data_IF_160963347422
#
_entry.id   IF_160963347422
#
_cell.length_a   1.000
_cell.length_b   1.000
_cell.length_c   1.000
_cell.angle_alpha   90.00
_cell.angle_beta   90.00
_cell.angle_gamma   90.00
#
_symmetry.space_group_name_H-M   'P 1'
#
loop_
_entity.id
_entity.type
_entity.pdbx_description
1 polymer ?
#
# COMPACT_ATOMS: atom_id res chain seq x y z
N UNK A 1 -8.50 -13.41 -13.66
CA UNK A 1 -7.85 -12.84 -13.88
C UNK A 1 -7.77 -11.54 -12.84
N UNK A 2 -6.94 -11.50 -11.79
CA UNK A 2 -6.76 -10.72 -10.73
C UNK A 2 -7.36 -9.29 -10.83
N UNK A 3 -8.14 -8.57 -9.59
CA UNK A 3 -8.60 -7.45 -9.64
C UNK A 3 -7.48 -6.61 -8.76
N UNK A 4 -7.01 -5.52 -8.81
CA UNK A 4 -6.70 -4.35 -8.10
C UNK A 4 -7.27 -3.42 -8.00
N UNK A 5 -7.30 -3.77 -6.20
CA UNK A 5 -8.36 -3.21 -5.67
C UNK A 5 -7.75 -1.91 -4.63
N UNK A 6 -8.00 -0.81 -4.38
CA UNK A 6 -7.16 0.31 -3.12
C UNK A 6 -8.35 0.44 -2.37
N UNK A 7 -7.56 0.63 -1.20
CA UNK A 7 -8.08 1.33 0.16
C UNK A 7 -8.06 2.59 0.25
N UNK A 8 -9.55 3.09 0.30
CA UNK A 8 -9.31 4.14 0.86
C UNK A 8 -7.80 4.85 1.80
N UNK A 9 -7.43 4.15 2.58
CA UNK A 9 -6.61 4.49 2.97
C UNK A 9 -5.37 4.42 2.60
N UNK A 10 -4.88 3.55 1.48
CA UNK A 10 -3.54 3.98 1.11
C UNK A 10 -4.10 4.99 -0.29
N UNK A 11 -4.68 5.04 -0.69
CA UNK A 11 -5.34 6.44 -1.63
C UNK A 11 -5.08 7.38 -0.34
N UNK A 12 -5.12 8.02 0.52
CA UNK A 12 -5.00 9.05 1.23
C UNK A 12 -3.28 9.23 1.67
N UNK A 13 -2.83 7.64 1.94
CA UNK A 13 -1.55 7.79 1.76
C UNK A 13 -1.00 8.50 0.85
N UNK A 14 -1.15 7.54 0.00
CA UNK A 14 -0.14 7.90 -1.41
C UNK A 14 -0.48 9.62 -1.65
N UNK A 15 -1.40 10.20 -1.28
CA UNK A 15 -1.81 11.71 -1.50
C UNK A 15 -1.00 12.41 -0.76
N UNK A 16 -0.79 11.88 0.40
CA UNK A 16 -0.09 12.31 1.81
C UNK A 16 1.43 12.89 1.12
N UNK A 17 1.96 11.42 0.74
CA UNK A 17 3.28 11.69 0.07
C UNK A 17 3.43 11.97 -0.70
N UNK A 18 3.05 12.09 -1.79
CA UNK A 18 2.90 12.86 -2.89
C UNK A 18 2.59 14.40 -2.72
N UNK A 19 2.06 15.19 -1.44
CA UNK A 19 1.93 16.50 -1.46
C UNK A 19 3.23 16.75 -0.20
N UNK A 20 4.15 15.65 0.17
CA UNK A 20 5.12 16.10 0.81
C UNK A 20 6.59 16.12 -0.38
N UNK A 21 6.37 15.04 -1.49
CA UNK A 21 7.14 15.30 -2.16
C UNK A 21 6.96 16.59 -3.25
N UNK A 22 5.85 17.21 -3.34
CA UNK A 22 5.41 18.25 -3.92
C UNK A 22 5.85 19.41 -3.67
N UNK A 23 6.08 19.33 -2.10
CA UNK A 23 6.53 20.92 -1.80
C UNK A 23 8.13 21.05 -2.10
N UNK A 24 8.94 20.29 -2.96
CA UNK A 24 9.91 20.18 -3.27
C UNK A 24 9.72 20.72 -5.08
N UNK A 25 8.88 19.62 -5.65
CA UNK A 25 8.70 19.23 -7.33
C UNK A 25 7.10 18.69 -7.17
N UNK A 26 6.85 19.74 -7.63
CA UNK A 26 5.14 19.03 -8.09
C UNK A 26 5.86 17.91 -9.33
N UNK A 27 6.15 18.27 -10.10
CA UNK A 27 6.65 17.28 -11.15
C UNK A 27 7.13 15.94 -10.94
N UNK A 28 8.00 16.01 -9.63
CA UNK A 28 8.43 15.09 -9.67
C UNK A 28 7.29 14.19 -8.26
N UNK A 29 6.10 14.86 -7.59
CA UNK A 29 5.30 13.97 -7.33
C UNK A 29 4.28 13.32 -8.26
N UNK A 30 4.22 14.08 -9.39
CA UNK A 30 3.32 13.54 -10.18
C UNK A 30 3.78 12.32 -10.73
N UNK A 31 5.43 12.32 -10.95
CA UNK A 31 6.03 11.13 -11.90
C UNK A 31 5.88 10.21 -10.23
N UNK A 32 5.69 10.36 -9.20
CA UNK A 32 6.14 9.44 -8.09
C UNK A 32 4.57 8.63 -8.08
N UNK A 33 3.30 9.48 -8.11
CA UNK A 33 2.14 8.67 -8.45
C UNK A 33 1.84 8.18 -9.37
N UNK A 34 2.58 8.09 -10.63
CA UNK A 34 2.59 7.53 -11.45
C UNK A 34 3.10 5.97 -11.64
N UNK A 35 4.76 6.19 -11.31
CA UNK A 35 5.07 5.07 -10.68
C UNK A 35 4.44 4.05 -10.15
N UNK A 36 3.98 4.58 -9.22
CA UNK A 36 3.44 3.94 -8.09
C UNK A 36 2.54 2.94 -8.68
N UNK A 37 1.04 3.60 -8.96
CA UNK A 37 0.59 3.27 -10.25
C UNK A 37 1.11 2.36 -10.76
N UNK A 38 1.56 2.51 -11.49
CA UNK A 38 2.10 1.23 -12.48
C UNK A 38 2.78 0.03 -11.83
N UNK A 39 3.35 -0.01 -10.89
CA UNK A 39 3.86 -0.97 -10.28
C UNK A 39 2.58 -1.71 -9.17
N UNK A 40 1.86 -1.42 -8.77
CA UNK A 40 0.67 -2.04 -8.24
C UNK A 40 -0.09 -2.75 -9.45
N UNK A 41 -0.18 -1.94 -10.96
CA UNK A 41 -0.99 -2.55 -11.60
C UNK A 41 -0.10 -4.23 -11.73
N UNK A 42 1.21 -4.00 -11.88
CA UNK A 42 1.99 -5.41 -12.44
C UNK A 42 1.63 -6.53 -11.16
N UNK A 43 1.42 -5.88 -9.91
CA UNK A 43 0.96 -6.94 -9.15
C UNK A 43 -0.53 -7.88 -9.58
N UNK A 44 -1.42 -7.52 -10.16
CA UNK A 44 -2.07 -8.54 -10.88
C UNK A 44 -1.61 -9.20 -12.00
N UNK A 45 -0.47 -8.85 -12.53
CA UNK A 45 0.20 -10.40 -13.14
C UNK A 45 0.99 -11.04 -12.27
N UNK A 46 1.44 -10.17 -11.17
CA UNK A 46 2.33 -11.44 -10.10
C UNK A 46 1.75 -10.78 -9.12
N UNK A 47 0.65 -11.66 -8.40
CA UNK A 47 1.22 -11.15 -7.21
C UNK A 47 1.42 -11.61 -6.06
N UNK A 48 2.48 -12.26 -6.55
CA UNK A 48 3.25 -12.75 -5.58
C UNK A 48 4.95 -12.19 -5.83
N UNK A 49 4.99 -11.34 -6.29
CA UNK A 49 6.53 -10.79 -6.34
C UNK A 49 6.84 -9.73 -5.03
N UNK A 50 5.81 -9.39 -4.60
CA UNK A 50 6.48 -8.58 -3.45
C UNK A 50 7.10 -9.66 -2.53
N UNK A 51 7.33 -8.89 -1.52
CA UNK A 51 8.02 -9.66 -0.19
C UNK A 51 6.73 -10.10 1.07
N UNK A 52 6.78 -11.27 1.88
CA UNK A 52 6.24 -11.48 2.60
C UNK A 52 6.58 -10.23 3.63
N UNK A 53 5.79 -9.32 4.41
CA UNK A 53 5.76 -8.50 5.59
C UNK A 53 6.11 -8.63 6.31
N UNK A 54 7.63 -8.54 6.86
CA UNK A 54 8.06 -9.21 8.01
C UNK A 54 7.50 -9.33 9.45
N UNK A 55 6.78 -7.97 9.66
CA UNK A 55 5.99 -7.82 11.14
C UNK A 55 4.81 -8.69 11.27
N UNK A 56 3.88 -9.25 9.82
CA UNK A 56 2.95 -10.28 10.12
C UNK A 56 3.41 -11.68 9.72
N UNK A 57 4.21 -11.77 8.69
CA UNK A 57 4.94 -13.30 8.25
C UNK A 57 3.70 -13.97 8.00
N UNK A 58 2.76 -13.49 7.50
CA UNK A 58 1.66 -14.13 6.46
C UNK A 58 1.82 -14.31 4.98
N UNK A 59 1.29 -14.99 4.32
CA UNK A 59 1.82 -15.65 2.79
C UNK A 59 0.86 -14.35 2.08
N UNK A 60 0.21 -13.92 2.65
CA UNK A 60 -1.43 -13.15 2.41
C UNK A 60 -0.96 -11.61 2.17
N UNK A 61 -0.05 -11.23 3.04
CA UNK A 61 0.54 -9.94 3.44
C UNK A 61 1.49 -9.51 2.65
N UNK A 62 2.24 -9.32 1.66
CA UNK A 62 2.70 -8.31 1.25
C UNK A 62 3.40 -7.47 0.90
N UNK A 63 4.39 -7.16 0.76
CA UNK A 63 4.70 -5.65 0.37
C UNK A 63 5.78 -5.94 -1.21
N UNK A 64 5.44 -4.64 -1.71
CA UNK A 64 6.70 -4.16 -2.82
C UNK A 64 7.29 -2.81 -2.41
N UNK A 65 8.64 -2.87 -2.69
CA UNK A 65 9.58 -1.64 -2.00
C UNK A 65 9.47 -0.68 -3.03
N UNK A 66 9.58 0.72 -2.85
CA UNK A 66 9.38 1.74 -4.13
C UNK A 66 10.53 2.38 -3.24
N UNK A 67 11.15 2.76 -4.37
CA UNK A 67 12.35 3.82 -3.54
C UNK A 67 12.27 3.73 -2.23
N UNK A 68 11.77 4.87 -1.18
CA UNK A 68 11.80 4.81 0.48
C UNK A 68 10.82 3.99 1.16
N UNK A 69 9.26 4.02 0.15
CA UNK A 69 8.29 3.43 0.72
C UNK A 69 8.15 2.31 0.28
N UNK A 70 7.06 1.76 1.58
CA UNK A 70 6.45 0.19 1.29
C UNK A 70 5.16 0.41 0.46
N UNK A 71 5.09 -0.22 -0.22
CA UNK A 71 3.54 -0.75 -1.19
C UNK A 71 2.92 -1.88 -0.37
N UNK A 72 1.85 -1.77 0.44
CA UNK A 72 1.46 -2.48 1.44
C UNK A 72 0.23 -3.51 0.82
N UNK A 73 0.16 -4.81 0.72
CA UNK A 73 -1.30 -5.32 -0.06
C UNK A 73 -1.42 -6.57 0.35
N UNK A 74 -2.78 -7.22 0.20
CA UNK A 74 -2.71 -8.53 0.35
C UNK A 74 -3.58 -8.67 -0.82
N UNK A 75 -3.11 -10.46 -1.12
CA UNK A 75 -3.51 -11.07 -2.12
C UNK A 75 -4.90 -12.03 -1.16
N UNK A 76 -6.09 -11.78 -2.00
CA UNK A 76 -7.50 -12.36 -1.42
C UNK A 76 -8.03 -13.07 -3.32
N UNK A 77 -7.81 -14.50 -2.99
CA UNK A 77 -8.63 -15.02 -4.12
C UNK A 77 -8.27 -14.05 -4.94
N UNK A 78 -8.97 -13.51 -6.04
CA UNK A 78 -8.74 -13.09 -7.25
C UNK A 78 -8.21 -11.24 -7.15
N UNK A 79 -8.29 -11.04 -5.90
CA UNK A 79 -8.13 -9.71 -5.82
C UNK A 79 -6.55 -9.25 -5.49
N UNK A 80 -6.07 -8.07 -5.53
CA UNK A 80 -4.78 -7.76 -5.26
C UNK A 80 -5.61 -6.46 -4.41
N UNK A 81 -5.53 -6.09 -3.16
CA UNK A 81 -6.10 -5.32 -2.61
C UNK A 81 -4.52 -4.48 -1.79
N UNK A 82 -4.67 -3.02 -2.07
CA UNK A 82 -3.45 -2.50 -1.83
C UNK A 82 -4.15 -1.58 -1.01
N UNK A 83 -3.04 -2.03 0.56
CA UNK A 83 -3.53 -1.30 1.63
C UNK A 83 -3.24 -0.13 2.54
N UNK A 84 -1.74 -0.17 1.93
CA UNK A 84 -1.01 0.98 2.29
C UNK A 84 -0.08 1.37 1.73
N UNK A 85 0.43 2.72 1.99
CA UNK A 85 1.60 3.22 1.33
C UNK A 85 1.92 3.94 2.31
N UNK A 86 3.42 3.19 2.94
CA UNK A 86 4.09 3.89 4.29
C UNK A 86 5.53 3.60 3.51
N UNK A 87 6.34 4.60 4.80
CA UNK A 87 7.81 5.24 4.48
C UNK A 87 8.55 3.99 4.65
N UNK A 88 9.32 3.45 4.60
CA UNK A 88 10.09 1.82 4.17
C UNK A 88 10.49 1.70 5.68
N UNK A 89 10.97 2.50 6.43
CA UNK A 89 11.56 2.52 7.90
C UNK A 89 9.78 2.40 9.03
N UNK A 90 9.15 2.71 8.93
CA UNK A 90 8.06 2.79 9.65
C UNK A 90 7.74 1.53 9.71
N UNK A 91 7.16 0.84 10.85
CA UNK A 91 6.94 -0.01 11.23
C UNK A 91 4.90 -0.25 10.74
N UNK A 92 4.61 -0.81 10.87
CA UNK A 92 3.22 -1.34 10.65
C UNK A 92 2.39 -1.81 11.71
N UNK A 93 1.15 -1.03 12.10
CA UNK A 93 0.28 -1.55 13.24
C UNK A 93 -0.07 -2.89 13.62
N UNK A 94 -0.21 -3.23 14.69
CA UNK A 94 -0.62 -4.74 15.63
C UNK A 94 -2.13 -4.51 14.83
N UNK A 95 -3.00 -3.53 14.67
CA UNK A 95 -3.78 -4.15 13.96
C UNK A 95 -4.32 -4.76 12.78
N UNK A 96 -3.51 -4.87 12.05
CA UNK A 96 -3.27 -5.56 10.59
C UNK A 96 -3.07 -7.00 11.10
N UNK A 97 -2.78 -7.18 12.37
CA UNK A 97 -2.58 -8.74 12.36
C UNK A 97 -4.16 -9.68 12.81
N UNK A 98 -5.14 -8.75 12.50
CA UNK A 98 -6.03 -9.84 12.39
C UNK A 98 -6.43 -10.27 10.87
N UNK A 99 -7.26 -10.75 10.67
CA UNK A 99 -7.28 -11.65 9.11
C UNK A 99 -7.87 -10.43 8.02
N UNK A 100 -8.19 -9.40 8.72
CA UNK A 100 -8.59 -8.06 7.30
C UNK A 100 -7.90 -6.98 7.31
N UNK A 101 -6.92 -6.88 6.66
CA UNK A 101 -5.89 -5.29 6.49
C UNK A 101 -7.50 -4.33 6.38
N UNK A 102 -6.95 -3.73 7.27
CA UNK A 102 -7.83 -2.01 7.37
C UNK A 102 -7.99 -1.56 6.15
N UNK A 103 -8.73 -1.87 4.88
CA UNK A 103 -8.89 -1.69 3.83
C UNK A 103 -9.95 -0.14 4.16
N UNK A 104 -10.75 -0.17 5.09
CA UNK A 104 -11.72 1.02 5.44
C UNK A 104 -11.77 1.62 6.86
N UNK A 105 -10.26 1.51 7.06
CA UNK A 105 -10.13 2.18 8.11
C UNK A 105 -9.91 3.78 8.81
N UNK A 106 -10.04 4.27 7.26
CA UNK A 106 -10.19 5.75 7.10
C UNK A 106 -11.64 6.31 8.29
N UNK A 107 -11.98 5.24 8.87
CA UNK A 107 -13.16 5.87 9.78
C UNK A 107 -12.26 6.04 11.10
N UNK A 108 -12.29 6.53 11.87
CA UNK A 108 -11.51 7.42 12.92
C UNK A 108 -11.36 6.44 13.86
N UNK A 109 -10.79 5.63 13.86
CA UNK A 109 -10.92 5.11 15.00
C UNK A 109 -11.30 5.24 15.82
N UNK A 110 -11.94 5.70 15.72
CA UNK A 110 -11.94 5.89 16.82
C UNK A 110 -12.17 6.13 17.82
N UNK A 111 -12.04 6.20 17.34
CA UNK A 111 -11.92 6.57 17.81
C UNK A 111 -11.78 6.44 19.09
N UNK A 112 -11.83 6.67 18.69
CA UNK A 112 -11.40 6.75 19.36
C UNK A 112 -11.66 6.81 20.04
#
# INVERSE_FOLDING_TARGET
>A
MAQLVWSPSALTDLAEVCDYIGRDSEHYAKLFAERVFSAAEMLVLFPESGSIVPEYDRRDLRELLFQNYRIVYRVKGSEVQIAAVVHGARLLPDVWESEEPPVTRDKPQSED
#
